data_IF_402767836832
#
_entry.id   IF_402767836832
#
_cell.length_a   1.000
_cell.length_b   1.000
_cell.length_c   1.000
_cell.angle_alpha   90.00
_cell.angle_beta   90.00
_cell.angle_gamma   90.00
#
_symmetry.space_group_name_H-M   'P 1'
#
loop_
_entity.id
_entity.type
_entity.pdbx_description
1 polymer ?
#
# COMPACT_ATOMS: atom_id res chain seq x y z
N UNK A 1 -13.45 -10.18 14.84
CA UNK A 1 -11.94 -10.91 15.02
C UNK A 1 -11.96 -11.69 15.89
N UNK A 2 -11.12 -12.44 16.41
CA UNK A 2 -10.64 -13.51 17.57
C UNK A 2 -10.42 -12.74 18.34
N UNK A 3 -11.07 -11.44 18.97
CA UNK A 3 -10.70 -10.84 20.45
C UNK A 3 -12.47 -10.37 20.58
N UNK A 4 -13.54 -11.00 19.32
CA UNK A 4 -14.77 -10.52 19.69
C UNK A 4 -14.97 -8.64 18.65
N UNK A 5 -13.84 -7.68 18.68
CA UNK A 5 -14.62 -6.65 18.05
C UNK A 5 -14.02 -6.96 16.73
N UNK A 6 -14.79 -6.12 15.56
CA UNK A 6 -15.75 -6.13 14.55
C UNK A 6 -14.54 -4.79 13.69
N UNK A 7 -13.89 -4.81 12.82
CA UNK A 7 -13.08 -3.98 12.30
C UNK A 7 -13.52 -3.52 11.01
N UNK A 8 -13.50 -2.36 10.95
CA UNK A 8 -13.80 -1.86 9.80
C UNK A 8 -12.79 -0.82 9.24
N UNK A 9 -12.65 -1.07 8.16
CA UNK A 9 -11.69 -0.68 6.82
C UNK A 9 -12.09 0.81 6.45
N UNK A 10 -10.94 1.83 6.66
CA UNK A 10 -11.30 2.80 5.93
C UNK A 10 -9.84 3.38 5.38
N UNK A 11 -10.02 2.84 4.01
CA UNK A 11 -9.09 3.67 2.95
C UNK A 11 -8.86 5.06 3.12
N UNK A 12 -7.93 6.02 3.44
CA UNK A 12 -8.07 7.46 3.15
C UNK A 12 -7.27 7.84 1.85
N UNK A 13 -7.28 6.91 1.02
CA UNK A 13 -7.49 7.23 -0.56
C UNK A 13 -9.16 7.60 -1.16
N UNK A 14 -10.34 6.94 -0.07
CA UNK A 14 -11.14 7.12 -0.50
C UNK A 14 -11.99 8.63 -0.39
N UNK A 15 -10.78 9.63 0.72
CA UNK A 15 -11.04 10.93 0.44
C UNK A 15 -9.74 11.73 -0.30
N UNK A 16 -9.61 11.51 -1.55
CA UNK A 16 -8.87 12.41 -2.38
C UNK A 16 -10.08 13.45 -2.74
N UNK A 17 -9.25 14.63 -3.40
CA UNK A 17 -10.18 15.57 -3.91
C UNK A 17 -10.18 15.06 -5.23
N UNK A 18 -11.47 15.71 -5.74
CA UNK A 18 -11.31 15.71 -7.49
C UNK A 18 -9.56 15.94 -7.96
N UNK A 19 -9.78 15.30 -8.21
CA UNK A 19 -8.42 15.18 -9.32
C UNK A 19 -8.23 16.25 -10.13
N UNK A 20 -8.75 17.30 -10.32
CA UNK A 20 -8.59 18.67 -11.25
C UNK A 20 -7.84 19.37 -10.17
N UNK A 21 -8.40 19.46 -8.76
CA UNK A 21 -7.94 19.87 -7.45
C UNK A 21 -6.38 19.47 -7.08
N UNK A 22 -6.10 18.19 -7.36
CA UNK A 22 -5.07 17.75 -6.71
C UNK A 22 -3.73 18.41 -6.95
N UNK A 23 -2.71 19.17 -5.79
CA UNK A 23 -1.60 19.87 -6.30
C UNK A 23 -1.09 19.24 -6.98
N UNK A 24 0.11 20.14 -7.78
CA UNK A 24 1.19 19.65 -8.74
C UNK A 24 2.72 19.81 -7.93
N UNK A 25 3.49 18.97 -8.41
CA UNK A 25 4.72 18.79 -7.92
C UNK A 25 5.41 19.97 -8.63
N UNK A 26 6.90 19.74 -8.04
CA UNK A 26 7.90 21.09 -8.59
C UNK A 26 8.28 20.25 -10.33
N UNK A 27 7.87 19.52 -10.45
CA UNK A 27 8.05 18.90 -11.86
C UNK A 27 6.80 19.45 -12.78
N UNK A 28 5.60 19.77 -12.17
CA UNK A 28 4.28 20.07 -12.92
C UNK A 28 3.27 18.95 -12.76
N UNK A 29 3.94 17.77 -12.60
CA UNK A 29 3.17 16.61 -12.62
C UNK A 29 2.16 16.78 -11.02
N UNK A 30 0.82 15.70 -11.24
CA UNK A 30 -0.20 15.80 -10.20
C UNK A 30 0.46 14.94 -9.05
N UNK A 31 0.57 15.72 -8.02
CA UNK A 31 0.77 14.85 -6.82
C UNK A 31 -0.11 14.36 -5.85
N UNK A 32 -0.37 13.33 -6.12
CA UNK A 32 -1.08 11.91 -5.20
C UNK A 32 -0.45 11.63 -4.14
N UNK A 33 0.63 11.42 -3.64
CA UNK A 33 1.02 11.42 -2.45
C UNK A 33 1.48 12.12 -1.61
N UNK A 34 0.96 13.37 -1.81
CA UNK A 34 1.24 14.53 -0.46
C UNK A 34 -0.25 14.72 0.18
N UNK A 35 -0.15 15.25 1.32
CA UNK A 35 -1.58 14.89 2.35
C UNK A 35 -2.54 15.76 1.57
N UNK A 36 -2.37 17.33 1.46
CA UNK A 36 -2.96 17.52 0.33
C UNK A 36 -3.88 17.45 -0.62
N UNK A 37 -3.37 16.51 -1.46
CA UNK A 37 -4.07 15.45 -2.12
C UNK A 37 -5.47 15.04 -1.75
N UNK A 38 -5.89 14.66 -0.15
CA UNK A 38 -6.52 14.61 0.51
C UNK A 38 -7.32 15.25 1.23
N UNK A 39 -8.61 15.18 1.48
CA UNK A 39 -9.59 15.83 1.66
C UNK A 39 -9.80 16.01 3.27
N UNK A 40 -8.64 16.23 4.15
CA UNK A 40 -8.77 15.76 5.79
C UNK A 40 -9.71 16.35 6.44
N UNK A 41 -10.36 17.51 5.71
CA UNK A 41 -11.43 18.57 6.94
C UNK A 41 -12.27 17.51 7.21
N UNK A 42 -12.67 16.67 5.87
CA UNK A 42 -13.88 15.83 5.57
C UNK A 42 -13.79 14.68 5.95
N UNK A 43 -12.54 14.23 6.24
CA UNK A 43 -12.03 12.98 7.00
C UNK A 43 -11.85 13.10 8.52
N UNK A 44 -11.90 14.00 9.24
CA UNK A 44 -11.84 14.27 10.61
C UNK A 44 -13.36 14.52 10.97
N UNK A 45 -14.36 14.97 10.20
CA UNK A 45 -15.43 15.05 10.28
C UNK A 45 -16.44 13.83 10.39
N UNK A 46 -15.69 12.73 9.50
CA UNK A 46 -16.48 11.78 9.07
C UNK A 46 -16.36 10.88 10.43
N UNK A 47 -14.75 11.02 10.92
CA UNK A 47 -14.13 9.79 11.65
C UNK A 47 -14.82 10.44 13.22
N UNK A 48 -14.82 11.50 13.65
CA UNK A 48 -15.52 12.49 14.90
C UNK A 48 -16.72 11.72 14.71
N UNK A 49 -17.37 12.21 14.07
CA UNK A 49 -18.78 11.48 13.82
C UNK A 49 -19.52 10.35 14.09
N UNK A 50 -18.78 9.16 13.66
CA UNK A 50 -18.19 7.75 14.00
C UNK A 50 -18.22 7.66 15.12
N UNK A 51 -16.88 8.47 15.49
CA UNK A 51 -16.82 8.03 16.95
C UNK A 51 -18.03 8.69 18.06
N UNK A 52 -18.78 8.98 18.25
CA UNK A 52 -20.13 9.58 18.50
C UNK A 52 -21.05 8.80 18.48
N UNK A 53 -20.67 7.83 17.48
CA UNK A 53 -22.07 6.59 17.15
C UNK A 53 -23.05 7.01 15.95
N UNK A 54 -22.78 7.92 15.30
CA UNK A 54 -23.19 8.89 14.62
C UNK A 54 -23.82 7.92 13.42
N UNK A 55 -24.36 7.53 12.62
CA UNK A 55 -24.82 7.19 10.99
C UNK A 55 -24.00 8.27 9.86
N UNK A 56 -22.65 7.91 9.18
CA UNK A 56 -21.88 8.97 8.40
C UNK A 56 -22.33 8.11 7.12
N UNK A 57 -22.21 8.58 6.10
CA UNK A 57 -22.22 8.24 4.52
C UNK A 57 -20.80 8.33 4.53
N UNK A 58 -20.04 6.95 3.66
CA UNK A 58 -18.89 6.96 3.72
C UNK A 58 -18.69 7.00 2.01
N UNK A 59 -17.80 7.81 1.74
CA UNK A 59 -17.28 7.87 0.84
C UNK A 59 -16.30 7.09 -0.15
N UNK A 60 -16.65 6.89 -1.78
CA UNK A 60 -15.75 6.43 -2.59
C UNK A 60 -14.88 6.71 -3.42
N UNK A 61 -13.67 6.69 -3.55
CA UNK A 61 -12.55 7.66 -5.09
C UNK A 61 -13.18 7.03 -5.95
N UNK A 62 -13.65 7.47 -7.34
CA UNK A 62 -13.55 6.83 -8.44
C UNK A 62 -12.48 7.54 -9.44
N UNK A 63 -11.34 6.46 -9.45
CA UNK A 63 -10.29 6.37 -9.99
C UNK A 63 -9.93 6.64 -11.22
N UNK A 64 -11.08 6.34 -12.03
CA UNK A 64 -11.18 5.86 -13.50
C UNK A 64 -11.97 7.98 -13.55
N UNK A 65 -12.83 8.09 -13.45
CA UNK A 65 -13.33 9.54 -13.24
C UNK A 65 -12.59 10.34 -12.69
N UNK A 66 -11.61 10.04 -11.51
CA UNK A 66 -10.93 10.66 -10.61
C UNK A 66 -12.01 11.83 -9.67
N UNK A 67 -13.00 11.29 -9.45
CA UNK A 67 -13.64 12.55 -8.20
C UNK A 67 -14.46 11.04 -7.48
N UNK A 68 -14.93 12.16 -5.92
CA UNK A 68 -15.32 11.25 -4.82
C UNK A 68 -16.65 10.96 -5.18
N UNK A 69 -17.33 9.78 -4.81
CA UNK A 69 -18.92 9.90 -5.16
C UNK A 69 -19.31 9.39 -3.52
N UNK A 70 -20.19 9.82 -3.42
CA UNK A 70 -21.29 8.74 -2.05
C UNK A 70 -22.38 7.71 -3.22
N UNK A 71 -22.36 6.81 -2.16
CA UNK A 71 -23.27 5.61 -3.21
C UNK A 71 -24.16 5.08 -2.15
N UNK A 72 -24.63 5.49 -1.05
CA UNK A 72 -25.22 5.11 -0.32
C UNK A 72 -24.90 4.38 0.95
N UNK A 73 -23.30 3.88 0.80
CA UNK A 73 -22.97 3.08 2.00
C UNK A 73 -22.57 3.99 3.36
N UNK A 74 -23.61 3.82 4.19
CA UNK A 74 -23.54 4.00 5.54
C UNK A 74 -22.96 3.43 6.80
N UNK A 75 -22.11 3.70 7.27
CA UNK A 75 -21.11 3.32 8.85
C UNK A 75 -22.10 3.73 9.95
N UNK A 76 -22.13 2.58 10.78
CA UNK A 76 -22.73 3.36 12.04
C UNK A 76 -21.56 2.82 13.13
N UNK A 77 -20.75 3.36 14.68
CA UNK A 77 -20.04 1.86 15.06
C UNK A 77 -20.89 1.79 16.44
N UNK A 78 -20.96 0.30 16.76
CA UNK A 78 -21.23 0.22 17.94
C UNK A 78 -19.75 -0.10 18.89
N UNK A 79 -20.59 -0.43 20.18
CA UNK A 79 -19.69 -0.76 21.31
C UNK A 79 -18.24 -1.20 20.81
N UNK A 80 -17.79 -2.62 20.13
CA UNK A 80 -17.28 -3.15 20.00
C UNK A 80 -16.21 -3.15 18.95
N UNK A 81 -16.89 -2.08 17.78
CA UNK A 81 -16.49 -1.73 16.51
C UNK A 81 -15.08 -1.13 17.01
N UNK A 82 -14.28 -1.53 16.14
CA UNK A 82 -13.28 -0.66 15.31
C UNK A 82 -12.92 -0.02 14.23
N UNK A 83 -12.28 0.95 13.92
CA UNK A 83 -12.00 1.56 12.56
C UNK A 83 -10.90 1.48 12.19
N UNK A 84 -9.97 0.83 10.99
CA UNK A 84 -9.09 0.10 10.91
C UNK A 84 -8.44 0.99 9.51
N UNK A 85 -7.82 2.28 9.86
CA UNK A 85 -7.34 3.21 9.06
C UNK A 85 -6.20 2.95 8.06
N UNK A 86 -5.99 3.04 7.00
CA UNK A 86 -5.08 2.58 5.94
C UNK A 86 -4.92 3.36 4.79
N UNK A 87 -3.47 3.88 4.73
CA UNK A 87 -3.38 4.71 3.71
C UNK A 87 -1.90 5.50 4.17
N UNK A 88 -1.31 6.26 3.09
CA UNK A 88 0.35 6.91 2.98
C UNK A 88 0.57 7.46 4.32
N UNK A 89 -0.46 8.10 4.92
CA UNK A 89 -0.63 9.46 5.65
C UNK A 89 -1.07 8.76 6.92
N UNK A 90 -1.43 7.30 7.40
CA UNK A 90 -1.69 6.95 8.41
C UNK A 90 -1.20 6.86 9.62
N UNK A 91 0.10 7.14 9.47
CA UNK A 91 0.89 7.93 10.83
C UNK A 91 1.38 9.26 11.16
N UNK A 92 0.94 10.21 9.92
CA UNK A 92 0.86 11.49 10.16
C UNK A 92 -0.51 12.27 11.03
N UNK A 93 -0.13 12.84 12.67
CA UNK A 93 -1.15 13.18 12.82
C UNK A 93 -1.66 14.25 12.40
N UNK A 94 -1.30 15.00 11.51
CA UNK A 94 -1.89 16.02 10.28
C UNK A 94 -3.60 15.14 9.61
N UNK A 95 -3.17 14.35 9.16
CA UNK A 95 -4.23 13.47 8.86
C UNK A 95 -5.64 13.53 9.41
N UNK A 96 -5.13 13.10 11.37
CA UNK A 96 -6.08 12.90 11.84
C UNK A 96 -6.33 13.70 13.49
N UNK A 97 -6.22 14.91 12.91
CA UNK A 97 -5.74 15.93 13.95
C UNK A 97 -6.67 16.12 15.21
N UNK A 98 -7.90 16.05 14.57
CA UNK A 98 -8.79 16.57 15.39
C UNK A 98 -9.01 15.39 16.30
N UNK A 99 -8.86 13.85 16.07
CA UNK A 99 -8.92 12.69 16.85
C UNK A 99 -8.63 12.99 18.08
N UNK A 100 -8.81 12.33 19.29
CA UNK A 100 -7.81 12.35 20.26
C UNK A 100 -6.89 10.82 20.25
N UNK A 101 -5.93 11.68 20.75
CA UNK A 101 -4.49 10.38 21.09
C UNK A 101 -4.90 9.64 21.53
N UNK A 102 -5.49 9.17 22.85
CA UNK A 102 -6.06 7.73 23.49
C UNK A 102 -6.57 7.24 22.45
N UNK A 103 -7.21 7.56 21.16
CA UNK A 103 -8.45 7.15 20.59
C UNK A 103 -7.54 6.11 19.14
N UNK A 104 -6.18 6.37 19.28
CA UNK A 104 -4.80 5.67 18.11
C UNK A 104 -4.27 4.99 18.58
N UNK A 105 -4.00 4.03 17.71
CA UNK A 105 -3.42 3.09 17.88
C UNK A 105 -1.98 2.75 16.76
N UNK A 106 -1.62 3.18 16.92
CA UNK A 106 -0.80 3.55 15.01
C UNK A 106 0.47 2.28 15.21
N UNK A 107 -0.07 1.93 14.02
CA UNK A 107 0.87 0.26 13.01
C UNK A 107 1.68 0.93 11.95
N UNK A 108 3.32 1.13 12.33
CA UNK A 108 4.18 0.83 11.10
C UNK A 108 4.11 -0.33 10.89
N UNK A 109 3.20 -0.56 9.08
CA UNK A 109 3.41 -1.66 8.12
C UNK A 109 4.39 -1.74 7.16
N UNK A 110 6.00 -2.81 7.40
CA UNK A 110 6.90 -2.72 5.94
C UNK A 110 6.93 -4.26 5.78
N UNK A 111 7.30 -4.26 4.69
CA UNK A 111 7.93 -5.31 4.62
C UNK A 111 9.95 -5.27 4.28
N UNK A 112 10.38 -5.31 5.92
CA UNK A 112 11.13 -4.88 6.13
C UNK A 112 12.14 -6.21 6.20
N UNK A 113 12.81 -7.07 5.02
CA UNK A 113 13.72 -7.67 4.61
C UNK A 113 14.72 -7.72 5.28
N UNK A 114 14.94 -9.00 5.92
CA UNK A 114 16.30 -9.57 7.07
C UNK A 114 17.02 -10.35 6.43
N UNK A 115 16.64 -10.74 5.08
CA UNK A 115 17.83 -11.49 4.54
C UNK A 115 19.18 -11.14 3.93
N UNK A 116 19.94 -12.12 3.99
CA UNK A 116 21.16 -11.89 3.03
C UNK A 116 21.46 -12.72 1.67
N UNK A 117 21.84 -12.22 0.77
CA UNK A 117 22.13 -12.72 -0.62
C UNK A 117 23.62 -13.22 -0.23
N UNK A 118 24.48 -12.88 0.58
CA UNK A 118 25.82 -14.03 1.00
C UNK A 118 25.97 -12.78 2.41
N UNK A 119 27.18 -13.24 2.25
CA UNK A 119 27.70 -13.04 3.69
C UNK A 119 27.93 -11.07 3.88
N UNK A 120 27.70 -10.63 2.99
CA UNK A 120 27.93 -8.85 3.07
C UNK A 120 26.74 -7.94 2.70
N UNK A 121 26.25 -8.91 1.74
CA UNK A 121 24.92 -7.92 0.67
C UNK A 121 23.67 -8.90 1.36
N UNK A 122 22.87 -7.81 1.58
CA UNK A 122 21.67 -7.65 2.47
C UNK A 122 20.72 -7.41 1.63
N UNK A 123 19.66 -8.11 1.21
CA UNK A 123 18.59 -7.84 0.51
C UNK A 123 18.16 -6.74 0.65
N UNK A 124 17.75 -5.73 -0.65
CA UNK A 124 17.48 -4.25 -0.11
C UNK A 124 15.86 -4.35 -0.14
N UNK A 125 15.36 -4.07 1.05
CA UNK A 125 14.19 -3.78 1.48
C UNK A 125 12.64 -3.23 -0.12
N UNK A 126 13.16 -2.21 -0.74
CA UNK A 126 12.96 -1.63 -2.02
C UNK A 126 12.67 -3.04 -2.64
N UNK A 127 13.78 -3.59 -3.03
CA UNK A 127 13.76 -4.50 -4.01
C UNK A 127 12.13 -5.91 -4.30
N UNK A 128 11.97 -6.00 -2.72
CA UNK A 128 11.13 -7.06 -2.43
C UNK A 128 9.82 -6.03 -2.64
N UNK A 129 9.67 -4.65 -1.96
CA UNK A 129 8.40 -4.03 -2.23
C UNK A 129 8.33 -3.79 -3.71
N UNK A 130 9.21 -3.20 -4.58
CA UNK A 130 9.04 -3.27 -5.84
C UNK A 130 8.52 -4.12 -6.80
N UNK A 131 8.91 -5.83 -6.60
CA UNK A 131 8.79 -6.76 -6.71
C UNK A 131 6.93 -7.27 -6.60
N UNK A 132 6.65 -7.16 -5.34
CA UNK A 132 5.36 -7.22 -5.06
C UNK A 132 4.72 -6.30 -5.72
N UNK A 133 5.23 -4.88 -5.59
CA UNK A 133 4.25 -4.36 -6.57
C UNK A 133 4.06 -4.58 -7.94
N UNK A 134 5.09 -4.96 -8.54
CA UNK A 134 5.59 -5.17 -10.05
C UNK A 134 4.05 -6.61 -10.02
N UNK A 135 3.91 -7.80 -9.77
CA UNK A 135 3.29 -8.89 -9.49
C UNK A 135 1.88 -8.43 -9.04
N UNK A 136 1.64 -7.78 -8.43
CA UNK A 136 0.17 -7.01 -7.67
C UNK A 136 -0.04 -5.90 -8.95
N UNK A 137 0.55 -5.50 -9.46
CA UNK A 137 -0.49 -4.30 -10.29
C UNK A 137 -0.26 -4.70 -11.66
N UNK A 138 0.12 -5.76 -12.05
CA UNK A 138 0.39 -6.92 -13.66
C UNK A 138 -0.93 -7.69 -13.10
N UNK A 139 -1.60 -8.09 -12.18
CA UNK A 139 -2.38 -8.96 -12.17
C UNK A 139 -3.91 -8.28 -11.56
N UNK A 140 -4.03 -7.19 -10.94
CA UNK A 140 -5.09 -6.48 -10.40
C UNK A 140 -5.33 -5.15 -10.63
N UNK A 141 -4.59 -4.66 -11.11
CA UNK A 141 -4.15 -3.19 -11.87
C UNK A 141 -4.32 -3.26 -13.63
N UNK A 142 -3.75 -3.73 -14.23
CA UNK A 142 -3.40 -3.92 -15.68
C UNK A 142 -2.50 -3.25 -15.90
N UNK A 143 -1.38 -2.98 -15.18
CA UNK A 143 -0.10 -1.87 -15.06
C UNK A 143 0.92 -2.77 -15.58
N UNK A 144 1.57 -2.88 -16.31
CA UNK A 144 2.50 -3.24 -17.06
C UNK A 144 4.02 -3.25 -15.90
N UNK A 145 4.86 -4.39 -16.07
CA UNK A 145 5.66 -4.08 -14.97
C UNK A 145 7.10 -2.95 -15.62
N UNK A 146 6.89 -2.65 -16.47
CA UNK A 146 7.29 -1.42 -17.44
C UNK A 146 7.05 0.17 -16.95
N UNK A 147 5.38 0.26 -16.33
CA UNK A 147 4.81 1.33 -16.22
C UNK A 147 4.92 1.15 -14.42
N UNK A 148 4.86 0.23 -13.57
CA UNK A 148 5.63 -0.14 -12.40
C UNK A 148 6.90 0.17 -12.34
N UNK A 149 7.92 -0.25 -12.87
CA UNK A 149 9.58 0.34 -12.57
C UNK A 149 9.38 1.81 -12.94
N UNK A 150 9.05 2.35 -14.14
CA UNK A 150 9.11 3.79 -14.46
C UNK A 150 8.50 4.63 -13.07
N UNK A 151 7.13 4.51 -12.88
CA UNK A 151 6.75 4.81 -11.44
C UNK A 151 7.60 4.88 -10.20
N UNK A 152 8.04 3.92 -10.14
CA UNK A 152 8.94 3.51 -9.05
C UNK A 152 9.90 4.98 -8.08
N UNK A 153 10.50 5.57 -8.60
CA UNK A 153 10.90 6.50 -8.18
C UNK A 153 9.81 7.56 -7.63
N UNK A 154 8.56 7.98 -7.71
CA UNK A 154 7.84 8.66 -7.60
C UNK A 154 7.02 8.26 -6.18
N UNK A 155 7.20 6.83 -6.04
CA UNK A 155 6.53 5.92 -5.06
C UNK A 155 7.48 6.44 -3.99
N UNK A 156 8.68 6.40 -3.92
CA UNK A 156 9.79 6.48 -3.19
C UNK A 156 10.47 7.29 -2.91
N UNK A 157 9.97 8.66 -3.18
CA UNK A 157 9.62 9.92 -3.03
C UNK A 157 8.99 9.97 -1.78
N UNK A 158 7.45 9.80 -2.48
CA UNK A 158 6.18 10.14 -1.66
C UNK A 158 6.43 9.00 0.12
N UNK A 159 6.86 7.74 -0.19
CA UNK A 159 7.57 6.85 0.90
C UNK A 159 8.65 8.00 2.08
N UNK A 160 9.71 8.46 1.17
CA UNK A 160 10.78 9.61 2.15
C UNK A 160 9.93 10.49 2.55
N UNK A 161 8.90 11.07 1.91
CA UNK A 161 8.43 12.44 2.15
C UNK A 161 7.24 12.31 3.15
N UNK A 162 6.81 10.55 3.25
CA UNK A 162 5.10 10.77 4.09
C UNK A 162 4.66 9.84 5.08
N UNK A 163 5.97 8.49 4.67
CA UNK A 163 6.53 7.74 5.68
C UNK A 163 6.81 7.50 6.72
N UNK A 164 8.41 7.62 6.24
CA UNK A 164 9.74 7.62 6.94
C UNK A 164 9.61 8.93 7.97
N UNK A 165 9.60 9.52 7.85
CA UNK A 165 9.75 10.68 8.78
C UNK A 165 8.74 10.41 9.78
N UNK A 166 8.00 9.56 9.65
CA UNK A 166 6.51 9.18 11.02
C UNK A 166 6.64 7.86 11.43
N UNK A 167 7.65 7.11 10.94
CA UNK A 167 7.83 6.01 11.67
C UNK A 167 7.89 5.50 13.18
N UNK A 168 9.20 6.54 13.69
CA UNK A 168 9.01 6.38 15.13
C UNK A 168 7.89 6.98 15.86
N UNK A 169 6.77 7.38 15.13
CA UNK A 169 5.43 7.74 16.30
C UNK A 169 4.40 6.86 16.27
N UNK A 170 5.00 5.48 15.15
CA UNK A 170 3.98 4.65 15.72
C UNK A 170 4.74 4.26 17.07
N UNK A 171 3.01 3.21 17.64
CA UNK A 171 2.99 2.67 18.69
C UNK A 171 3.98 0.60 18.80
N UNK A 172 3.78 0.37 17.25
CA UNK A 172 4.21 -1.04 17.03
C UNK A 172 4.83 -0.95 15.51
N UNK A 173 5.76 -1.72 15.31
CA UNK A 173 6.30 -1.69 13.60
C UNK A 173 5.78 -3.34 13.64
N UNK A 174 4.72 -3.85 12.49
CA UNK A 174 4.75 -5.02 11.84
C UNK A 174 5.69 -5.26 10.81
N UNK A 175 6.63 -6.14 10.73
CA UNK A 175 7.19 -6.95 9.40
C UNK A 175 6.47 -7.55 8.99
N UNK A 176 6.02 -6.97 7.41
CA UNK A 176 5.03 -8.31 6.86
C UNK A 176 6.39 -8.87 5.66
N UNK A 177 7.60 -8.97 5.86
CA UNK A 177 8.63 -9.77 5.10
C UNK A 177 8.20 -11.14 5.24
N UNK A 178 8.11 -12.19 4.33
CA UNK A 178 7.72 -13.60 4.04
C UNK A 178 9.35 -14.34 3.98
N UNK A 179 9.80 -15.26 4.67
CA UNK A 179 11.46 -15.60 4.22
C UNK A 179 11.26 -16.39 2.71
N UNK A 180 10.12 -16.85 2.66
CA UNK A 180 9.81 -17.47 1.17
C UNK A 180 9.18 -16.48 0.24
N UNK A 181 8.94 -15.56 0.25
CA UNK A 181 8.41 -14.83 -0.76
C UNK A 181 9.09 -14.43 -2.14
N UNK A 182 10.17 -14.45 -1.75
CA UNK A 182 11.31 -13.60 -2.82
C UNK A 182 10.88 -14.80 -4.27
N UNK A 183 11.09 -16.61 -3.34
CA UNK A 183 11.35 -17.96 -4.30
C UNK A 183 9.64 -17.84 -5.06
N UNK A 184 8.80 -17.61 -4.59
CA UNK A 184 7.43 -17.45 -5.03
C UNK A 184 7.03 -16.31 -5.41
N UNK A 185 7.44 -15.06 -5.24
CA UNK A 185 7.07 -14.20 -6.37
C UNK A 185 8.16 -14.28 -7.49
N UNK A 186 9.22 -14.45 -7.67
CA UNK A 186 10.01 -15.15 -8.86
C UNK A 186 9.04 -15.50 -10.12
N UNK A 187 8.21 -16.68 -9.90
CA UNK A 187 7.43 -17.54 -10.91
C UNK A 187 6.45 -16.54 -11.22
N UNK A 188 6.27 -14.89 -10.73
CA UNK A 188 4.84 -14.66 -11.51
C UNK A 188 6.15 -13.51 -11.86
N UNK A 189 7.35 -12.68 -11.42
CA UNK A 189 7.82 -11.18 -11.85
C UNK A 189 8.67 -11.94 -13.26
N UNK A 190 9.26 -12.65 -12.81
CA UNK A 190 10.48 -13.17 -14.38
C UNK A 190 9.59 -13.32 -14.87
N UNK A 191 8.64 -13.82 -15.84
CA UNK A 191 7.62 -12.91 -17.26
C UNK A 191 7.40 -12.07 -17.18
N UNK A 192 7.15 -11.12 -16.21
CA UNK A 192 6.63 -9.90 -16.54
C UNK A 192 7.93 -9.36 -16.73
N UNK A 193 9.18 -9.17 -16.19
CA UNK A 193 10.58 -8.34 -16.40
C UNK A 193 11.07 -8.56 -18.06
N UNK A 194 11.14 -10.51 -18.00
CA UNK A 194 11.80 -10.70 -19.23
C UNK A 194 10.72 -9.82 -20.98
N UNK A 195 9.54 -9.81 -20.51
CA UNK A 195 8.67 -8.67 -21.46
C UNK A 195 8.95 -7.37 -21.50
N UNK A 196 9.87 -6.72 -21.13
CA UNK A 196 10.33 -5.38 -21.34
C UNK A 196 12.02 -5.52 -22.47
N UNK A 197 11.66 -4.59 -23.11
CA UNK A 197 11.82 -4.70 -24.31
C UNK A 197 13.78 -4.26 -23.93
N UNK A 198 15.03 -4.47 -25.07
CA UNK A 198 16.34 -3.87 -24.67
C UNK A 198 16.66 -2.30 -24.67
N UNK A 199 15.52 -1.63 -25.64
CA UNK A 199 15.49 -0.71 -26.41
C UNK A 199 14.70 0.17 -25.26
N UNK A 200 13.87 -0.47 -24.49
CA UNK A 200 13.34 0.64 -23.04
C UNK A 200 13.97 1.10 -22.06
N UNK A 201 13.79 2.55 -21.49
CA UNK A 201 14.60 3.07 -20.30
C UNK A 201 14.45 1.98 -19.21
N UNK A 202 13.35 1.34 -19.05
CA UNK A 202 13.24 0.49 -17.50
C UNK A 202 14.21 -0.83 -17.43
N UNK A 203 14.58 -1.43 -18.86
CA UNK A 203 15.23 -2.80 -19.15
C UNK A 203 16.28 -2.79 -18.29
N UNK A 204 17.53 -1.82 -17.94
CA UNK A 204 18.47 -1.82 -16.84
C UNK A 204 17.99 -2.07 -15.73
N UNK A 205 16.75 -1.88 -14.94
CA UNK A 205 16.33 -2.40 -13.66
C UNK A 205 15.73 -3.49 -14.03
N UNK A 206 14.90 -4.03 -14.79
CA UNK A 206 14.66 -5.56 -15.09
C UNK A 206 15.92 -6.07 -14.96
N UNK A 207 16.31 -5.90 -16.07
CA UNK A 207 18.26 -7.16 -16.29
C UNK A 207 18.66 -6.90 -14.57
N UNK A 208 18.58 -6.01 -13.69
CA UNK A 208 18.82 -6.26 -12.59
C UNK A 208 18.25 -7.08 -11.35
N UNK A 209 17.23 -6.55 -11.62
CA UNK A 209 16.06 -7.67 -11.00
C UNK A 209 15.95 -9.09 -10.90
N UNK A 210 16.15 -9.25 -12.52
CA UNK A 210 16.10 -10.55 -13.33
C UNK A 210 17.75 -11.50 -12.58
N UNK A 211 18.61 -10.64 -12.70
CA UNK A 211 19.80 -11.28 -11.83
C UNK A 211 19.62 -11.75 -10.79
N UNK A 212 19.02 -10.50 -9.82
CA UNK A 212 18.84 -10.51 -8.59
C UNK A 212 18.02 -12.18 -8.34
N UNK A 213 17.09 -12.36 -9.17
CA UNK A 213 16.56 -13.49 -8.59
C UNK A 213 17.18 -14.83 -9.69
N UNK A 214 18.42 -14.78 -9.52
CA UNK A 214 19.52 -15.90 -10.20
C UNK A 214 19.62 -16.58 -8.65
N UNK A 215 19.75 -15.89 -7.54
CA UNK A 215 20.34 -16.34 -6.40
C UNK A 215 19.26 -17.37 -5.55
N UNK A 216 17.64 -17.51 -6.22
CA UNK A 216 16.59 -18.05 -5.42
C UNK A 216 16.69 -18.91 -6.13
N UNK A 217 16.08 -20.21 -5.30
CA UNK A 217 15.62 -21.57 -6.20
C UNK A 217 13.85 -21.19 -6.36
N UNK A 218 13.31 -21.19 -7.71
CA UNK A 218 11.78 -21.15 -7.36
C UNK A 218 10.84 -21.86 -6.90
N UNK A 219 9.59 -21.29 -5.90
CA UNK A 219 9.33 -21.97 -4.75
C UNK A 219 7.64 -22.30 -5.64
N UNK A 220 6.81 -23.38 -5.90
CA UNK A 220 5.54 -22.83 -6.29
C UNK A 220 4.49 -22.77 -5.23
N UNK A 221 3.47 -21.68 -5.58
CA UNK A 221 2.56 -21.39 -4.80
C UNK A 221 1.53 -22.14 -4.11
N UNK A 222 1.28 -23.70 -4.86
CA UNK A 222 0.26 -24.48 -4.71
C UNK A 222 0.31 -24.58 -2.78
N UNK A 223 2.01 -24.63 -2.41
CA UNK A 223 2.07 -24.60 -0.86
C UNK A 223 1.87 -23.56 0.32
N UNK A 224 1.95 -22.21 -0.66
CA UNK A 224 1.38 -21.35 0.21
C UNK A 224 -0.30 -20.94 0.52
N UNK A 225 -0.26 -20.92 1.97
CA UNK A 225 -1.82 -20.64 2.57
C UNK A 225 -2.37 -19.68 1.88
N UNK A 226 -3.79 -19.98 2.16
CA UNK A 226 -4.49 -19.20 1.53
C UNK A 226 -4.90 -18.07 2.30
N UNK A 227 -4.47 -17.81 3.64
CA UNK A 227 -4.70 -17.02 4.56
C UNK A 227 -3.10 -15.84 4.88
N UNK A 228 -2.12 -16.38 3.85
CA UNK A 228 -0.82 -15.82 3.73
C UNK A 228 -1.08 -14.27 3.38
N UNK A 229 -0.83 -13.24 3.50
CA UNK A 229 -0.45 -12.17 3.39
C UNK A 229 0.44 -12.05 1.44
N UNK A 230 1.21 -12.89 1.53
CA UNK A 230 1.54 -13.13 0.04
C UNK A 230 0.43 -13.31 -0.99
N UNK A 231 -0.41 -14.25 -0.68
CA UNK A 231 -1.92 -14.19 -1.27
C UNK A 231 -2.63 -12.76 -1.78
N UNK A 232 -2.21 -11.57 -1.04
CA UNK A 232 -2.49 -10.16 -2.14
C UNK A 232 -2.25 -10.24 -3.41
N UNK A 233 -0.60 -10.74 -3.42
CA UNK A 233 0.30 -10.44 -4.45
C UNK A 233 -0.19 -11.37 -6.01
N UNK A 234 0.17 -12.76 -5.18
CA UNK A 234 0.13 -13.92 -6.26
C UNK A 234 -1.41 -14.28 -6.33
N UNK A 235 -2.47 -14.21 -5.43
CA UNK A 235 -3.98 -14.55 -6.15
C UNK A 235 -4.19 -15.45 -5.05
N UNK A 236 -5.17 -16.24 -4.89
CA UNK A 236 -6.00 -17.28 -4.11
C UNK A 236 -5.71 -16.63 -2.74
N UNK A 237 -6.18 -15.66 -2.20
CA UNK A 237 -6.47 -15.20 -1.29
C UNK A 237 -8.23 -15.33 -0.76
N UNK A 238 -8.09 -16.26 0.82
CA UNK A 238 -9.31 -16.73 1.74
C UNK A 238 -9.79 -15.01 1.90
N UNK A 239 -9.16 -14.02 1.77
CA UNK A 239 -10.07 -12.53 2.22
C UNK A 239 -10.49 -12.02 0.94
N UNK A 240 -11.34 -11.04 0.93
CA UNK A 240 -11.93 -10.40 -0.21
C UNK A 240 -10.69 -8.78 0.12
N UNK A 241 -10.04 -8.69 -1.13
CA UNK A 241 -8.94 -7.91 -1.29
C UNK A 241 -8.70 -7.01 -2.96
#
# INVERSE_FOLDING_TARGET
GALGMKPHPIAVDNYFIDRHLTPVDEFGEKNFECLEAIDVEQFNKDMLELLEGKRVEMPVFNFKTGTREYKGDFLQLDKDDILVIEGIHGLNDRLSYALPKESKFKIYLSALTQLNIDEHNRIPTTDGRLIRRIVRDARTRGTSAKETIARWPSVRRGEEQNIFPFQEDADVMFNSALIYELACLKVYAEPLLFGIAKDEPEYTEAKRLLKFFEYFVPVPSEAVPNNSILREFIGGSCFNV
#
